data_IF_151388633162
#
_entry.id   IF_151388633162
#
_cell.length_a   1.000
_cell.length_b   1.000
_cell.length_c   1.000
_cell.angle_alpha   90.00
_cell.angle_beta   90.00
_cell.angle_gamma   90.00
#
_symmetry.space_group_name_H-M   'P 1'
#
loop_
_entity.id
_entity.type
_entity.pdbx_description
1 polymer ?
#
# COMPACT_ATOMS: atom_id res chain seq x y z
N UNK A 1 -73.99 -7.65 -2.07
CA UNK A 1 -72.83 -7.98 -2.43
C UNK A 1 -72.31 -7.19 -3.23
N UNK A 2 -72.61 -7.15 -4.64
CA UNK A 2 -72.23 -6.05 -5.29
C UNK A 2 -72.95 -4.05 -5.74
N UNK A 3 -73.03 -4.11 -4.60
CA UNK A 3 -73.75 -3.24 -3.98
C UNK A 3 -72.85 -2.18 -2.84
N UNK A 4 -72.16 -2.85 -2.63
CA UNK A 4 -70.87 -2.44 -1.43
C UNK A 4 -69.64 -2.22 -2.52
N UNK A 5 -69.86 -2.99 -3.55
CA UNK A 5 -67.82 -2.27 -4.00
C UNK A 5 -68.37 -1.77 -4.92
N UNK A 6 -69.60 -1.53 -5.68
CA UNK A 6 -69.94 -0.35 -6.42
C UNK A 6 -69.96 1.36 -5.78
N UNK A 7 -70.63 1.07 -4.29
CA UNK A 7 -70.80 1.90 -3.95
C UNK A 7 -69.41 2.81 -2.97
N UNK A 8 -68.10 1.90 -3.41
CA UNK A 8 -66.77 1.96 -3.02
C UNK A 8 -66.50 2.98 -4.05
N UNK A 9 -67.03 2.02 -4.96
CA UNK A 9 -65.84 2.61 -6.40
C UNK A 9 -66.58 4.25 -6.66
N UNK A 10 -68.10 4.60 -6.50
CA UNK A 10 -68.34 5.61 -6.64
C UNK A 10 -68.23 6.71 -5.54
N UNK A 11 -67.66 6.33 -4.37
CA UNK A 11 -67.10 7.09 -3.03
C UNK A 11 -65.52 7.33 -3.60
N UNK A 12 -64.98 6.54 -4.28
CA UNK A 12 -63.59 6.55 -4.53
C UNK A 12 -63.55 7.82 -6.08
N UNK A 13 -64.85 7.75 -6.73
CA UNK A 13 -64.70 8.51 -7.62
C UNK A 13 -65.19 10.14 -7.29
N UNK A 14 -66.14 9.90 -6.72
CA UNK A 14 -66.84 11.48 -5.83
C UNK A 14 -65.39 12.06 -5.18
N UNK A 15 -64.93 11.23 -4.22
CA UNK A 15 -63.75 12.09 -3.35
C UNK A 15 -62.82 12.03 -4.03
N UNK A 16 -62.23 11.86 -5.39
CA UNK A 16 -61.15 12.09 -5.68
C UNK A 16 -61.48 12.86 -6.68
N UNK A 17 -62.70 13.30 -7.12
CA UNK A 17 -63.24 14.31 -8.01
C UNK A 17 -62.91 15.56 -7.04
N UNK A 18 -63.06 15.75 -6.28
CA UNK A 18 -63.47 16.53 -4.33
C UNK A 18 -61.89 17.20 -3.99
N UNK A 19 -60.66 16.12 -4.53
CA UNK A 19 -59.88 16.50 -3.62
C UNK A 19 -59.64 15.73 -2.13
N UNK A 20 -60.26 15.69 -1.55
CA UNK A 20 -60.38 14.99 -0.47
C UNK A 20 -59.33 13.75 0.15
N UNK A 21 -58.54 13.48 -0.32
CA UNK A 21 -57.75 13.03 -0.19
C UNK A 21 -57.47 11.60 1.10
N UNK A 22 -57.14 12.40 2.12
CA UNK A 22 -57.28 12.01 3.81
C UNK A 22 -58.67 11.29 4.24
N UNK A 23 -59.62 11.12 3.65
CA UNK A 23 -61.03 10.68 3.51
C UNK A 23 -60.73 9.24 2.80
N UNK A 24 -60.09 9.50 1.64
CA UNK A 24 -59.73 8.76 1.02
C UNK A 24 -59.32 7.15 1.65
N UNK A 25 -58.15 8.25 2.08
CA UNK A 25 -57.01 6.81 2.64
C UNK A 25 -57.63 6.20 3.81
N UNK A 26 -58.44 6.51 4.91
CA UNK A 26 -59.34 6.51 5.42
C UNK A 26 -60.01 4.99 5.21
N UNK A 27 -61.15 5.36 4.28
CA UNK A 27 -61.86 4.70 3.46
C UNK A 27 -61.51 3.54 3.07
N UNK A 28 -60.11 3.66 2.86
CA UNK A 28 -59.17 2.76 1.92
C UNK A 28 -58.69 1.32 3.01
N UNK A 29 -58.28 2.23 4.13
CA UNK A 29 -57.97 1.26 5.20
C UNK A 29 -59.12 0.59 5.71
N UNK A 30 -60.17 0.69 5.78
CA UNK A 30 -61.76 0.33 6.29
C UNK A 30 -61.53 -0.63 5.14
N UNK A 31 -62.31 -0.22 3.86
CA UNK A 31 -62.48 -1.18 2.92
C UNK A 31 -61.67 -2.55 2.57
N UNK A 32 -60.65 -2.58 3.28
CA UNK A 32 -59.82 -3.88 3.25
C UNK A 32 -59.83 -5.05 3.71
N UNK A 33 -60.87 -5.02 4.03
CA UNK A 33 -61.44 -6.58 4.94
C UNK A 33 -63.03 -6.87 3.39
N UNK A 34 -63.63 -6.06 3.07
CA UNK A 34 -64.51 -6.07 2.03
C UNK A 34 -63.53 -6.47 0.64
N UNK A 35 -62.53 -6.21 0.21
CA UNK A 35 -61.92 -6.31 -0.88
C UNK A 35 -61.39 -7.41 -0.37
N UNK A 36 -60.98 -8.03 0.19
CA UNK A 36 -60.67 -9.45 0.55
C UNK A 36 -61.53 -10.73 0.05
N UNK A 37 -63.00 -10.46 0.70
CA UNK A 37 -64.25 -11.46 0.64
C UNK A 37 -64.55 -11.51 -1.00
N UNK A 38 -64.26 -10.48 -2.02
CA UNK A 38 -64.53 -10.15 -3.44
C UNK A 38 -63.46 -10.34 -4.33
N UNK A 39 -62.77 -11.18 -4.27
CA UNK A 39 -61.44 -11.21 -5.46
C UNK A 39 -62.16 -11.36 -6.95
N UNK A 40 -63.14 -11.95 -7.33
CA UNK A 40 -63.25 -12.53 -8.66
C UNK A 40 -63.58 -11.16 -9.38
N UNK A 41 -64.63 -10.18 -8.59
CA UNK A 41 -65.04 -8.71 -9.55
C UNK A 41 -64.12 -7.99 -9.20
N UNK A 42 -62.55 -7.85 -8.71
CA UNK A 42 -61.74 -6.81 -8.67
C UNK A 42 -61.06 -6.54 -10.08
N UNK A 43 -61.16 -7.24 -10.82
CA UNK A 43 -60.69 -7.07 -12.48
C UNK A 43 -61.46 -6.36 -13.11
N UNK A 44 -62.96 -6.80 -12.58
CA UNK A 44 -63.93 -5.70 -13.70
C UNK A 44 -63.88 -3.83 -12.57
N UNK A 45 -63.79 -4.37 -11.37
CA UNK A 45 -63.42 -2.72 -10.78
C UNK A 45 -62.32 -2.03 -11.10
N UNK A 46 -60.83 -3.15 -11.19
CA UNK A 46 -60.06 -2.67 -11.90
C UNK A 46 -60.30 -1.76 -13.29
N UNK A 47 -60.94 -2.64 -14.21
CA UNK A 47 -60.83 -1.84 -15.56
C UNK A 47 -62.37 -0.72 -14.91
N UNK A 48 -62.65 -0.22 -13.96
CA UNK A 48 -63.66 0.80 -14.14
C UNK A 48 -62.96 1.68 -13.46
N UNK A 49 -61.87 1.67 -12.86
CA UNK A 49 -61.13 3.15 -12.23
C UNK A 49 -60.12 3.59 -12.87
N UNK A 50 -60.20 4.85 -12.94
CA UNK A 50 -58.68 5.79 -13.91
C UNK A 50 -57.74 5.59 -13.14
N UNK A 51 -56.49 5.00 -13.62
CA UNK A 51 -55.21 4.73 -13.10
C UNK A 51 -54.65 5.68 -12.67
N UNK A 52 -54.89 7.08 -12.87
CA UNK A 52 -54.47 8.54 -13.26
C UNK A 52 -54.86 9.29 -11.54
N UNK A 53 -56.37 9.19 -11.49
CA UNK A 53 -57.69 9.74 -10.64
C UNK A 53 -57.39 8.80 -9.33
N UNK A 54 -57.46 7.57 -9.25
CA UNK A 54 -58.12 6.73 -8.43
C UNK A 54 -56.69 5.67 -8.48
N UNK A 55 -55.71 5.80 -8.05
CA UNK A 55 -54.41 5.27 -8.17
C UNK A 55 -54.33 4.53 -7.00
N UNK A 56 -54.80 5.20 -5.71
CA UNK A 56 -54.80 4.96 -4.66
C UNK A 56 -56.02 3.70 -4.19
N UNK A 57 -56.44 3.48 -4.40
CA UNK A 57 -57.83 2.38 -4.82
C UNK A 57 -57.24 1.45 -5.41
N UNK A 58 -56.75 1.25 -7.05
CA UNK A 58 -56.22 0.35 -7.18
C UNK A 58 -54.66 -0.18 -6.65
N UNK A 59 -54.02 0.43 -5.91
CA UNK A 59 -53.29 0.18 -5.19
C UNK A 59 -53.78 -0.85 -3.91
N UNK A 60 -54.28 -0.14 -3.18
CA UNK A 60 -54.50 -1.20 -1.84
C UNK A 60 -55.43 -2.19 -2.58
N UNK A 61 -56.44 -2.16 -3.87
CA UNK A 61 -57.00 -3.82 -4.25
C UNK A 61 -55.97 -4.24 -5.18
N UNK A 62 -54.61 -3.83 -5.55
CA UNK A 62 -53.48 -4.59 -5.50
C UNK A 62 -52.83 -5.32 -4.83
N UNK A 63 -52.65 -3.95 -3.54
CA UNK A 63 -52.18 -5.00 -1.91
C UNK A 63 -53.11 -6.13 -1.52
N UNK A 64 -54.51 -6.26 -1.36
CA UNK A 64 -54.85 -7.44 -0.92
C UNK A 64 -54.96 -7.87 -2.00
N UNK A 65 -54.89 -8.25 -3.11
CA UNK A 65 -54.51 -9.13 -4.17
C UNK A 65 -53.37 -10.10 -3.77
N UNK A 66 -52.19 -9.08 -3.55
CA UNK A 66 -51.07 -10.12 -3.11
C UNK A 66 -50.58 -10.47 -2.20
N UNK A 67 -51.46 -10.08 -0.75
CA UNK A 67 -51.46 -10.67 0.42
C UNK A 67 -52.25 -11.81 0.47
N UNK A 68 -53.18 -12.25 -0.54
CA UNK A 68 -53.59 -13.69 -0.61
C UNK A 68 -52.60 -14.72 -0.99
N UNK A 69 -52.42 -15.75 -0.86
CA UNK A 69 -51.59 -16.96 -1.30
C UNK A 69 -52.29 -17.80 -2.75
N UNK A 70 -53.34 -17.09 -2.96
CA UNK A 70 -53.67 -17.96 -4.29
C UNK A 70 -54.18 -17.07 -5.26
N UNK A 71 -53.21 -16.78 -6.35
CA UNK A 71 -53.44 -16.13 -7.39
C UNK A 71 -52.50 -17.52 -8.46
N UNK A 72 -53.21 -17.71 -9.57
CA UNK A 72 -53.03 -18.72 -10.74
C UNK A 72 -52.03 -17.84 -11.90
N UNK A 73 -52.90 -16.83 -11.73
CA UNK A 73 -51.97 -15.35 -13.17
C UNK A 73 -51.56 -14.33 -12.55
N UNK A 74 -50.42 -14.71 -11.87
CA UNK A 74 -49.16 -13.60 -11.53
C UNK A 74 -48.37 -12.89 -12.24
N UNK A 75 -48.56 -13.53 -14.13
CA UNK A 75 -47.97 -12.90 -15.04
C UNK A 75 -48.73 -11.95 -15.53
N UNK A 76 -50.26 -11.91 -15.66
CA UNK A 76 -51.28 -10.59 -15.70
C UNK A 76 -51.19 -9.46 -14.70
N UNK A 77 -50.77 -9.82 -13.14
CA UNK A 77 -51.40 -8.97 -11.94
C UNK A 77 -49.55 -8.54 -12.26
N UNK A 78 -48.33 -9.21 -13.15
CA UNK A 78 -47.03 -8.29 -12.40
C UNK A 78 -47.34 -7.04 -14.02
N UNK A 79 -47.88 -7.58 -14.97
CA UNK A 79 -48.35 -6.49 -15.79
C UNK A 79 -49.43 -5.69 -15.57
N UNK A 80 -50.31 -5.72 -15.23
CA UNK A 80 -50.94 -5.06 -14.13
C UNK A 80 -50.24 -3.33 -13.29
N UNK A 81 -49.08 -4.36 -12.71
CA UNK A 81 -48.76 -3.74 -11.68
C UNK A 81 -47.72 -2.49 -12.05
N UNK A 82 -47.01 -3.28 -13.32
CA UNK A 82 -46.04 -2.70 -14.15
C UNK A 82 -46.65 -1.84 -14.96
N UNK A 83 -48.14 -1.51 -15.59
CA UNK A 83 -48.68 -0.66 -16.24
C UNK A 83 -49.01 0.18 -14.64
N UNK A 84 -49.65 0.07 -13.47
CA UNK A 84 -49.75 1.32 -12.29
C UNK A 84 -48.86 1.98 -12.54
N UNK A 85 -47.56 1.82 -11.91
CA UNK A 85 -46.15 2.04 -11.57
C UNK A 85 -45.94 3.32 -13.06
N UNK A 86 -46.15 2.85 -14.02
CA UNK A 86 -45.83 3.39 -14.81
C UNK A 86 -46.67 4.43 -15.35
N UNK A 87 -47.89 4.25 -15.25
CA UNK A 87 -48.80 6.09 -14.98
C UNK A 87 -49.44 6.16 -13.72
N UNK A 88 -49.28 5.79 -12.86
CA UNK A 88 -49.15 6.51 -11.65
C UNK A 88 -48.84 8.19 -11.23
N UNK A 89 -50.07 8.72 -10.92
CA UNK A 89 -49.84 9.91 -10.37
C UNK A 89 -49.26 10.00 -8.89
N UNK A 90 -47.83 10.88 -8.92
CA UNK A 90 -47.14 11.03 -7.66
C UNK A 90 -47.41 12.01 -7.00
N UNK A 91 -48.48 12.71 -7.17
CA UNK A 91 -49.12 13.20 -5.91
C UNK A 91 -50.01 12.40 -5.26
N UNK A 92 -50.89 11.75 -5.41
CA UNK A 92 -51.45 11.09 -4.68
C UNK A 92 -50.94 9.52 -3.98
N UNK A 93 -49.93 9.02 -4.40
CA UNK A 93 -49.12 8.15 -3.86
C UNK A 93 -48.43 8.85 -2.51
N UNK A 94 -48.31 10.05 -2.55
CA UNK A 94 -47.53 11.27 -1.35
C UNK A 94 -48.43 10.62 0.15
N UNK A 95 -49.69 10.40 0.14
CA UNK A 95 -50.56 10.35 0.89
C UNK A 95 -50.81 9.20 1.16
N UNK A 96 -50.53 7.86 0.73
CA UNK A 96 -50.19 6.82 1.19
C UNK A 96 -49.25 5.83 0.48
N UNK A 97 -47.79 6.36 1.33
CA UNK A 97 -46.61 5.83 1.04
C UNK A 97 -46.70 4.46 1.66
N UNK A 98 -47.29 4.56 2.83
CA UNK A 98 -47.44 3.00 3.42
C UNK A 98 -48.04 2.09 2.86
N UNK A 99 -49.01 2.05 2.04
CA UNK A 99 -49.86 0.99 1.24
C UNK A 99 -49.19 0.73 0.25
N UNK A 100 -48.24 1.70 -0.63
CA UNK A 100 -47.30 1.86 -1.72
C UNK A 100 -46.09 1.35 -1.23
N UNK A 101 -45.55 1.57 -0.50
CA UNK A 101 -44.24 0.58 0.43
C UNK A 101 -44.39 -1.02 0.41
N UNK A 102 -45.50 -1.26 1.28
CA UNK A 102 -45.95 -2.70 1.37
C UNK A 102 -46.76 -3.54 -0.06
N UNK A 103 -46.63 -2.43 -1.33
CA UNK A 103 -46.94 -3.17 -2.30
C UNK A 103 -45.52 -3.54 -2.82
N UNK A 104 -44.91 -2.94 -2.82
CA UNK A 104 -43.39 -3.03 -3.30
C UNK A 104 -42.68 -4.09 -2.66
N UNK A 105 -43.17 -4.09 -1.45
CA UNK A 105 -41.99 -5.23 -0.65
C UNK A 105 -43.00 -6.73 -0.70
N UNK A 106 -44.29 -6.57 -1.33
CA UNK A 106 -44.87 -7.58 -1.17
C UNK A 106 -44.55 -8.53 -2.49
N UNK A 107 -44.44 -7.23 -3.76
CA UNK A 107 -44.29 -7.55 -4.68
C UNK A 107 -42.60 -8.43 -5.06
N UNK A 108 -41.53 -7.64 -4.47
CA UNK A 108 -40.63 -7.92 -4.01
C UNK A 108 -40.06 -9.34 -3.60
N UNK A 109 -40.80 -9.72 -2.58
CA UNK A 109 -41.13 -11.20 -1.96
C UNK A 109 -41.30 -11.91 -2.89
N UNK A 110 -42.43 -12.02 -3.80
CA UNK A 110 -43.05 -12.71 -4.41
C UNK A 110 -42.03 -12.67 -5.55
N UNK A 111 -41.17 -11.76 -5.83
CA UNK A 111 -40.26 -12.35 -7.16
C UNK A 111 -39.19 -12.60 -6.48
N UNK A 112 -38.63 -12.53 -5.13
CA UNK A 112 -37.83 -13.20 -4.47
C UNK A 112 -38.09 -14.90 -4.86
N UNK A 113 -39.69 -15.14 -4.34
CA UNK A 113 -39.71 -16.78 -4.21
C UNK A 113 -39.56 -17.14 -5.95
N UNK A 114 -39.91 -16.45 -6.77
CA UNK A 114 -40.27 -17.11 -8.06
C UNK A 114 -38.74 -17.33 -8.80
N UNK A 115 -37.34 -16.70 -8.09
CA UNK A 115 -36.20 -16.38 -9.03
C UNK A 115 -36.04 -15.74 -9.95
N UNK A 116 -36.70 -14.45 -10.28
CA UNK A 116 -36.95 -13.66 -11.09
C UNK A 116 -36.79 -12.40 -10.96
N UNK A 117 -35.68 -12.09 -10.19
CA UNK A 117 -35.45 -10.42 -9.86
C UNK A 117 -35.50 -9.36 -10.09
N UNK A 118 -34.76 -10.06 -12.04
CA UNK A 118 -34.48 -8.98 -13.35
C UNK A 118 -35.55 -8.11 -13.59
N UNK A 119 -36.69 -8.49 -13.74
CA UNK A 119 -38.15 -7.72 -14.30
C UNK A 119 -38.09 -6.44 -13.08
N UNK A 120 -37.97 -6.97 -11.77
CA UNK A 120 -38.74 -6.49 -10.59
C UNK A 120 -37.77 -4.54 -10.53
N UNK A 121 -36.71 -5.03 -10.88
CA UNK A 121 -35.14 -3.73 -10.91
C UNK A 121 -35.96 -2.64 -11.56
N UNK A 122 -36.86 -2.73 -13.25
CA UNK A 122 -36.89 -1.58 -13.75
C UNK A 122 -38.23 -1.01 -12.93
N UNK A 123 -39.28 -1.72 -12.77
CA UNK A 123 -40.26 -1.55 -11.91
C UNK A 123 -40.04 -0.58 -10.82
N UNK A 124 -39.54 -1.19 -9.46
CA UNK A 124 -38.82 -0.65 -8.30
C UNK A 124 -37.95 0.70 -8.95
N UNK A 125 -37.49 1.03 -9.74
CA UNK A 125 -36.78 1.96 -10.22
C UNK A 125 -37.59 3.28 -10.52
N UNK A 126 -38.78 3.13 -11.09
CA UNK A 126 -39.55 4.04 -11.71
C UNK A 126 -40.72 3.99 -10.29
N UNK A 127 -40.87 3.04 -9.29
CA UNK A 127 -42.02 3.52 -7.95
C UNK A 127 -40.86 4.60 -7.34
N UNK A 128 -39.31 4.39 -7.21
CA UNK A 128 -38.70 5.09 -6.48
C UNK A 128 -38.35 6.46 -6.89
N UNK A 129 -38.55 6.90 -8.41
CA UNK A 129 -38.61 7.79 -8.81
C UNK A 129 -39.80 9.22 -8.95
N UNK A 130 -41.14 8.33 -8.65
CA UNK A 130 -42.01 9.01 -7.92
C UNK A 130 -42.39 9.19 -6.77
N UNK A 131 -41.88 8.33 -5.84
CA UNK A 131 -42.20 8.56 -4.33
C UNK A 131 -41.23 10.00 -4.14
N UNK A 132 -39.45 9.83 -4.74
CA UNK A 132 -39.03 10.64 -3.81
C UNK A 132 -39.57 12.21 -4.07
N UNK A 133 -39.34 13.26 -3.56
CA UNK A 133 -40.03 14.43 -3.93
C UNK A 133 -38.60 14.82 -3.74
N UNK A 134 -37.46 15.01 -2.99
CA UNK A 134 -35.90 15.07 -3.52
C UNK A 134 -35.56 14.38 -3.92
N UNK A 135 -34.08 14.54 -4.32
CA UNK A 135 -33.15 13.08 -4.75
C UNK A 135 -32.86 12.38 -3.38
N UNK A 136 -32.19 13.07 -2.36
CA UNK A 136 -31.96 13.16 -0.87
C UNK A 136 -32.72 12.52 0.23
N UNK A 137 -34.26 11.97 -0.47
CA UNK A 137 -34.62 10.98 0.59
C UNK A 137 -34.44 9.64 0.77
N UNK A 138 -34.10 8.85 1.44
CA UNK A 138 -33.89 7.60 1.80
C UNK A 138 -35.66 7.04 1.99
N UNK A 139 -36.35 6.11 1.12
CA UNK A 139 -37.52 5.37 1.01
C UNK A 139 -37.05 3.79 1.30
N UNK A 140 -38.14 2.96 1.67
CA UNK A 140 -38.31 1.74 2.06
C UNK A 140 -37.63 1.05 1.08
N UNK A 141 -38.13 1.23 -0.11
CA UNK A 141 -38.17 0.53 -1.47
C UNK A 141 -36.81 0.26 -2.10
N UNK A 142 -35.87 1.50 -1.44
CA UNK A 142 -34.68 1.46 -2.06
C UNK A 142 -33.92 0.01 -1.23
N UNK A 143 -34.44 -0.10 -0.61
CA UNK A 143 -33.56 -1.25 0.34
C UNK A 143 -34.27 -2.46 -0.81
N UNK A 144 -35.64 -2.48 -0.89
CA UNK A 144 -35.97 -3.77 -1.77
C UNK A 144 -35.50 -3.81 -3.28
N UNK A 145 -35.10 -2.46 -4.08
CA UNK A 145 -34.45 -2.52 -5.01
C UNK A 145 -32.71 -3.29 -4.76
N UNK A 146 -32.23 -2.65 -3.70
CA UNK A 146 -31.06 -3.46 -3.54
C UNK A 146 -31.41 -4.94 -3.23
N UNK A 147 -32.09 -5.51 -2.86
CA UNK A 147 -32.33 -6.69 -2.40
C UNK A 147 -32.21 -7.66 -3.96
N UNK A 148 -33.14 -6.86 -4.84
CA UNK A 148 -33.57 -7.67 -5.90
C UNK A 148 -31.87 -7.60 -6.93
N UNK A 149 -31.48 -6.47 -6.79
CA UNK A 149 -30.12 -5.98 -7.58
C UNK A 149 -29.27 -7.19 -7.19
N UNK A 150 -29.56 -7.67 -5.70
CA UNK A 150 -28.16 -8.65 -5.20
C UNK A 150 -27.93 -9.87 -5.73
N UNK A 151 -29.77 -10.10 -5.64
CA UNK A 151 -30.49 -11.89 -6.27
C UNK A 151 -30.13 -11.87 -7.60
N UNK A 152 -30.52 -10.70 -8.27
CA UNK A 152 -29.78 -10.83 -10.29
C UNK A 152 -28.33 -10.87 -10.55
N UNK A 153 -27.78 -10.27 -9.92
CA UNK A 153 -26.41 -10.14 -9.63
C UNK A 153 -25.74 -8.72 -10.63
N UNK A 154 -26.83 -7.99 -10.89
CA UNK A 154 -27.33 -7.08 -11.69
C UNK A 154 -27.10 -5.43 -10.91
N UNK A 155 -25.62 -4.83 -10.71
CA UNK A 155 -25.72 -3.75 -10.16
C UNK A 155 -25.53 -2.57 -10.34
N UNK A 156 -25.43 -2.94 -11.67
CA UNK A 156 -25.18 -1.19 -12.76
C UNK A 156 -26.42 -0.14 -12.44
N UNK A 157 -27.88 -0.66 -12.51
CA UNK A 157 -29.34 0.03 -12.24
C UNK A 157 -29.12 0.35 -11.09
N UNK A 158 -28.47 -0.07 -9.95
CA UNK A 158 -28.75 0.79 -8.43
C UNK A 158 -27.58 1.72 -8.12
N UNK A 159 -27.16 1.50 -8.87
CA UNK A 159 -25.73 2.87 -8.51
C UNK A 159 -26.00 3.93 -7.93
N UNK A 160 -26.86 4.80 -9.24
CA UNK A 160 -27.20 6.29 -9.26
C UNK A 160 -27.86 6.38 -7.86
N UNK A 161 -28.75 5.54 -7.41
CA UNK A 161 -29.45 5.94 -6.51
C UNK A 161 -28.56 5.43 -4.89
N UNK A 162 -27.61 4.42 -5.02
CA UNK A 162 -26.96 4.07 -4.24
C UNK A 162 -25.21 5.49 -3.73
N UNK A 163 -25.13 6.04 -4.75
CA UNK A 163 -24.03 7.05 -5.18
C UNK A 163 -24.39 8.49 -4.69
N UNK A 164 -25.83 8.54 -4.18
CA UNK A 164 -26.42 9.70 -3.59
C UNK A 164 -26.10 9.91 -1.81
N UNK A 165 -25.85 10.18 -1.21
CA UNK A 165 -25.90 10.49 -0.16
C UNK A 165 -26.95 10.85 0.69
N UNK A 166 -27.63 10.26 1.25
CA UNK A 166 -29.03 10.83 1.56
C UNK A 166 -29.59 11.63 2.95
N UNK A 167 -30.11 12.68 3.15
CA UNK A 167 -29.96 13.07 4.22
C UNK A 167 -30.94 13.16 5.13
N UNK A 168 -32.05 12.95 4.34
CA UNK A 168 -33.64 12.87 5.27
C UNK A 168 -33.98 11.54 5.19
N UNK A 169 -34.56 10.71 5.24
CA UNK A 169 -35.70 9.63 5.54
C UNK A 169 -36.68 9.69 6.12
N UNK A 170 -37.63 9.27 4.12
CA UNK A 170 -38.94 9.28 4.36
C UNK A 170 -39.70 8.56 5.72
N UNK A 171 -40.18 9.54 6.09
CA UNK A 171 -41.19 8.62 7.45
C UNK A 171 -42.64 8.54 6.60
N UNK A 172 -42.43 7.41 6.15
CA UNK A 172 -44.06 6.73 5.36
C UNK A 172 -45.06 6.51 6.08
N UNK A 173 -45.83 7.63 7.13
CA UNK A 173 -46.88 8.16 7.89
C UNK A 173 -47.03 6.24 8.93
N UNK A 174 -45.19 6.42 9.26
CA UNK A 174 -45.22 5.08 10.66
C UNK A 174 -44.52 3.80 9.85
N UNK A 175 -44.82 3.75 8.64
CA UNK A 175 -44.35 2.49 8.00
C UNK A 175 -42.90 2.15 8.02
N UNK A 176 -41.93 3.17 8.67
CA UNK A 176 -40.49 2.59 7.96
C UNK A 176 -40.18 2.18 9.46
N UNK A 177 -40.28 0.59 8.80
CA UNK A 177 -38.93 -0.05 9.76
C UNK A 177 -37.54 0.01 9.83
N UNK A 178 -37.52 0.11 11.19
CA UNK A 178 -35.80 0.39 11.40
C UNK A 178 -35.18 -1.10 10.52
N UNK A 179 -35.44 -2.00 10.00
CA UNK A 179 -34.91 -3.18 9.19
C UNK A 179 -34.43 -3.06 8.32
N UNK A 180 -35.76 -1.68 7.34
CA UNK A 180 -35.34 -1.47 5.78
C UNK A 180 -34.20 -0.49 6.10
N UNK A 181 -34.09 -0.01 7.05
CA UNK A 181 -32.86 1.23 6.66
C UNK A 181 -31.02 0.22 7.07
N UNK A 182 -31.26 -1.14 7.70
CA UNK A 182 -30.14 -1.77 7.82
C UNK A 182 -29.86 -2.72 6.73
N UNK A 183 -30.77 -3.16 5.94
CA UNK A 183 -30.95 -3.89 5.09
C UNK A 183 -30.48 -2.92 3.76
N UNK A 184 -30.93 -1.39 4.01
CA UNK A 184 -30.66 -0.60 2.54
C UNK A 184 -29.03 -0.13 2.83
N UNK A 185 -28.48 -0.10 3.97
CA UNK A 185 -26.93 0.02 3.81
C UNK A 185 -26.13 -1.21 3.80
N UNK A 186 -26.81 -2.27 4.27
CA UNK A 186 -26.31 -3.58 4.60
C UNK A 186 -25.70 -4.01 2.57
N UNK A 187 -27.08 -4.13 2.24
CA UNK A 187 -26.93 -4.70 1.00
C UNK A 187 -26.49 -3.67 -0.52
N UNK A 188 -26.57 -2.27 0.01
CA UNK A 188 -25.56 -0.68 -0.30
C UNK A 188 -24.07 -1.41 -0.59
N UNK A 189 -23.14 -1.50 0.67
CA UNK A 189 -22.32 -2.09 1.54
C UNK A 189 -21.73 -4.07 0.35
N UNK A 190 -22.82 -4.30 0.06
CA UNK A 190 -22.42 -5.91 -0.42
C UNK A 190 -22.23 -5.36 -1.99
N UNK A 191 -23.47 -4.62 -1.99
CA UNK A 191 -23.60 -3.94 -4.30
C UNK A 191 -21.71 -3.84 -4.44
N UNK A 192 -21.46 -2.53 -3.18
CA UNK A 192 -19.95 -1.95 -3.38
C UNK A 192 -19.13 -2.83 -3.40
N UNK A 193 -18.72 -3.98 -2.20
CA UNK A 193 -17.67 -4.78 -2.20
C UNK A 193 -17.95 -5.44 -3.33
N UNK A 194 -18.82 -6.09 -4.17
CA UNK A 194 -19.06 -6.87 -5.60
C UNK A 194 -18.78 -5.94 -6.67
N UNK A 195 -18.48 -4.48 -6.84
CA UNK A 195 -17.99 -3.58 -7.56
C UNK A 195 -16.67 -3.71 -7.34
N UNK A 196 -15.94 -3.90 -6.28
CA UNK A 196 -14.87 -3.67 -6.04
C UNK A 196 -14.67 -2.43 -5.31
N UNK A 197 -15.65 -1.35 -5.57
CA UNK A 197 -15.30 -0.17 -4.41
C UNK A 197 -15.02 -0.12 -2.88
N UNK A 198 -14.16 -0.25 -2.31
CA UNK A 198 -13.89 -0.79 -1.12
C UNK A 198 -14.35 0.73 -0.48
N UNK A 199 -13.70 1.72 -0.67
CA UNK A 199 -14.17 2.58 0.27
C UNK A 199 -15.82 3.50 0.00
N UNK A 200 -16.21 3.22 -0.64
CA UNK A 200 -17.76 3.20 -0.57
C UNK A 200 -18.80 2.30 0.43
N UNK A 201 -18.16 0.86 0.43
CA UNK A 201 -18.63 -0.14 0.71
C UNK A 201 -18.18 -0.11 2.10
N UNK A 202 -16.99 0.34 2.49
CA UNK A 202 -16.56 0.35 4.02
C UNK A 202 -17.66 1.88 4.73
N UNK A 203 -17.94 2.73 4.22
CA UNK A 203 -18.70 3.67 4.79
C UNK A 203 -20.07 3.39 4.85
N UNK A 204 -21.09 2.60 4.06
CA UNK A 204 -21.91 1.42 3.56
C UNK A 204 -22.66 0.98 5.03
N UNK A 205 -21.36 0.07 5.04
CA UNK A 205 -20.95 -0.81 6.62
C UNK A 205 -20.74 0.36 7.88
N UNK A 206 -20.14 1.25 7.96
CA UNK A 206 -19.88 1.96 9.23
C UNK A 206 -21.50 2.56 9.45
N UNK A 207 -21.93 3.27 8.85
CA UNK A 207 -23.60 3.73 8.68
C UNK A 207 -24.33 2.77 9.71
N UNK A 208 -24.46 1.22 8.64
CA UNK A 208 -25.17 0.54 9.45
C UNK A 208 -25.10 0.00 11.03
N UNK A 209 -23.79 0.16 11.25
CA UNK A 209 -22.83 -0.11 12.47
C UNK A 209 -23.53 1.28 13.37
N UNK A 210 -23.31 2.45 12.76
CA UNK A 210 -23.28 3.54 13.57
C UNK A 210 -24.70 3.70 14.22
N UNK A 211 -25.93 3.06 13.52
CA UNK A 211 -27.08 3.23 13.96
C UNK A 211 -27.55 2.79 14.99
N UNK A 212 -28.28 4.17 16.20
CA UNK A 212 -28.80 3.58 17.39
C UNK A 212 -29.39 2.65 17.81
N UNK A 213 -29.20 0.95 18.62
CA UNK A 213 -29.66 0.32 18.50
C UNK A 213 -30.03 -0.18 19.86
N UNK A 214 -31.36 -1.07 20.30
CA UNK A 214 -31.60 -1.32 21.87
C UNK A 214 -31.15 -2.88 21.26
N UNK A 215 -31.24 -3.54 20.64
CA UNK A 215 -31.79 -5.11 20.47
C UNK A 215 -30.75 -5.45 19.02
N UNK A 216 -29.53 -6.28 19.30
CA UNK A 216 -29.00 -6.90 18.13
C UNK A 216 -29.68 -7.63 17.40
N UNK A 217 -29.34 -6.80 16.04
CA UNK A 217 -29.84 -7.78 14.69
C UNK A 217 -29.11 -8.28 14.14
N UNK A 218 -29.22 -9.50 13.32
CA UNK A 218 -28.27 -10.48 12.38
C UNK A 218 -27.36 -9.79 11.26
N UNK A 219 -28.60 -8.61 10.90
CA UNK A 219 -27.86 -7.40 9.59
C UNK A 219 -27.08 -7.06 10.28
N UNK A 220 -26.51 -6.03 11.56
CA UNK A 220 -25.96 -5.94 12.17
C UNK A 220 -24.51 -6.15 12.41
N UNK A 221 -24.88 -7.65 12.84
CA UNK A 221 -23.61 -8.92 13.10
C UNK A 221 -22.40 -9.18 11.61
N UNK A 222 -23.63 -9.30 10.26
CA UNK A 222 -22.87 -9.66 9.28
C UNK A 222 -22.78 -8.38 8.46
N UNK A 223 -23.02 -7.27 9.23
CA UNK A 223 -22.15 -5.72 8.80
C UNK A 223 -21.37 -5.75 9.27
N UNK A 224 -20.90 -5.80 10.65
CA UNK A 224 -19.50 -5.88 11.32
C UNK A 224 -18.20 -6.90 10.95
N UNK A 225 -18.89 -8.04 10.54
CA UNK A 225 -18.00 -8.98 9.93
C UNK A 225 -17.48 -8.56 8.47
N UNK A 226 -18.20 -7.72 7.39
CA UNK A 226 -18.13 -7.67 6.36
C UNK A 226 -17.12 -6.13 6.68
N UNK A 227 -17.15 -5.43 7.40
CA UNK A 227 -16.61 -3.93 7.70
C UNK A 227 -15.17 -4.54 8.39
N UNK A 228 -14.85 -5.31 9.39
CA UNK A 228 -13.57 -5.81 9.41
C UNK A 228 -13.03 -6.16 8.07
N UNK A 229 -13.42 -7.00 7.27
CA UNK A 229 -13.02 -7.67 5.99
C UNK A 229 -12.31 -6.58 5.17
N UNK A 230 -13.64 -5.98 4.81
CA UNK A 230 -13.30 -4.88 3.74
C UNK A 230 -12.36 -3.47 4.36
N UNK A 231 -12.35 -3.25 5.67
CA UNK A 231 -11.31 -2.64 6.07
C UNK A 231 -10.12 -2.65 6.32
N UNK A 232 -9.64 -4.39 6.31
CA UNK A 232 -8.52 -5.00 6.17
C UNK A 232 -8.01 -4.89 4.96
N UNK A 233 -8.96 -5.54 3.78
CA UNK A 233 -8.76 -4.90 2.49
C UNK A 233 -8.20 -3.70 1.91
N UNK A 234 -8.64 -2.98 2.31
CA UNK A 234 -8.73 -1.07 1.99
C UNK A 234 -7.45 -0.35 2.70
N UNK A 235 -7.60 -0.49 4.24
CA UNK A 235 -6.52 0.26 4.68
C UNK A 235 -5.40 -0.77 5.11
N UNK A 236 -5.48 -2.15 5.53
CA UNK A 236 -4.98 -2.98 5.91
C UNK A 236 -4.62 -2.58 7.51
N UNK A 237 -6.03 -2.40 8.07
CA UNK A 237 -6.00 -2.33 9.81
C UNK A 237 -7.26 -2.37 9.94
N UNK A 238 -7.91 -2.35 11.00
CA UNK A 238 -9.35 -2.50 11.41
C UNK A 238 -9.62 -0.48 11.63
N UNK A 239 -10.55 -0.04 10.67
CA UNK A 239 -10.73 1.31 11.34
C UNK A 239 -11.79 1.52 12.46
N UNK A 240 -11.14 2.20 13.09
CA UNK A 240 -12.04 2.59 14.80
C UNK A 240 -13.02 3.42 14.11
N UNK A 241 -14.17 2.27 15.11
CA UNK A 241 -15.39 2.91 15.22
C UNK A 241 -15.87 3.94 15.62
N UNK A 242 -16.51 4.91 15.02
CA UNK A 242 -16.94 6.29 15.93
C UNK A 242 -17.23 5.92 17.43
N UNK A 243 -16.85 6.98 18.23
CA UNK A 243 -17.34 6.66 19.90
C UNK A 243 -18.93 6.74 19.54
N UNK A 244 -19.54 7.70 19.10
CA UNK A 244 -21.12 7.11 19.25
C UNK A 244 -21.98 6.20 18.63
N UNK A 245 -21.19 5.10 18.69
CA UNK A 245 -21.85 3.80 17.93
C UNK A 245 -22.50 2.67 19.41
N UNK A 246 -23.40 2.54 19.03
CA UNK A 246 -24.86 1.54 19.57
C UNK A 246 -23.65 0.79 20.84
N UNK A 247 -24.41 0.85 22.10
CA UNK A 247 -23.07 0.39 23.43
C UNK A 247 -22.99 -1.40 22.94
N UNK A 248 -24.47 -1.85 22.34
CA UNK A 248 -24.60 -3.80 22.45
C UNK A 248 -23.23 -3.79 21.07
N UNK A 249 -23.12 -3.12 20.03
CA UNK A 249 -22.10 -3.52 19.42
C UNK A 249 -20.44 -3.97 20.18
N UNK A 250 -20.63 -3.22 20.79
CA UNK A 250 -18.93 -3.40 21.92
C UNK A 250 -19.25 -4.82 22.81
N UNK A 251 -20.30 -5.06 23.51
CA UNK A 251 -21.11 -5.96 24.35
C UNK A 251 -20.97 -7.49 24.13
N UNK A 252 -22.47 -7.15 22.75
CA UNK A 252 -22.57 -8.42 22.22
C UNK A 252 -21.89 -8.68 20.82
N UNK A 253 -21.95 -7.53 19.69
CA UNK A 253 -21.45 -8.12 18.39
C UNK A 253 -19.84 -8.42 18.40
N UNK A 254 -19.20 -7.75 19.12
CA UNK A 254 -17.61 -8.08 19.31
C UNK A 254 -17.29 -9.66 19.19
N UNK A 255 -17.56 -10.00 20.61
CA UNK A 255 -17.51 -11.41 21.25
C UNK A 255 -17.96 -12.63 19.96
N UNK A 256 -18.75 -11.72 20.05
CA UNK A 256 -19.68 -13.17 18.59
C UNK A 256 -18.63 -13.17 17.34
N UNK A 257 -18.19 -12.09 16.66
CA UNK A 257 -17.74 -12.10 15.65
C UNK A 257 -15.86 -12.17 16.15
N UNK A 258 -15.53 -12.89 17.10
CA UNK A 258 -14.58 -13.13 17.54
C UNK A 258 -12.91 -13.38 16.55
N UNK A 259 -13.91 -14.80 15.70
CA UNK A 259 -12.82 -15.13 14.48
C UNK A 259 -12.49 -14.24 13.44
N UNK A 260 -12.90 -13.23 13.50
CA UNK A 260 -12.47 -11.85 12.40
C UNK A 260 -11.59 -10.78 13.08
N UNK A 261 -11.64 -11.00 14.40
CA UNK A 261 -10.97 -10.28 15.38
C UNK A 261 -9.63 -10.68 15.60
N UNK A 262 -9.49 -12.17 15.56
CA UNK A 262 -8.32 -13.12 15.25
C UNK A 262 -7.61 -12.62 14.33
N UNK A 263 -8.53 -12.84 13.17
CA UNK A 263 -8.20 -12.82 11.47
C UNK A 263 -7.14 -10.99 12.21
N UNK A 264 -7.58 -9.88 12.54
CA UNK A 264 -7.28 -9.13 12.33
C UNK A 264 -6.10 -8.59 13.04
N UNK A 265 -6.16 -9.17 14.37
CA UNK A 265 -4.59 -9.43 15.15
C UNK A 265 -3.57 -9.97 14.34
N UNK A 266 -3.75 -11.45 13.54
CA UNK A 266 -2.54 -11.75 12.80
C UNK A 266 -2.13 -10.81 11.75
N UNK A 267 -3.24 -10.62 10.79
CA UNK A 267 -2.65 -9.69 9.97
C UNK A 267 -1.72 -8.90 10.72
N UNK A 268 -1.88 -7.93 11.78
CA UNK A 268 -1.27 -7.07 12.13
C UNK A 268 0.54 -7.83 12.62
N UNK A 269 0.74 -9.00 12.31
CA UNK A 269 1.83 -10.11 12.64
C UNK A 269 2.38 -9.95 11.17
N UNK A 270 1.72 -9.39 9.95
CA UNK A 270 2.15 -10.04 8.75
C UNK A 270 2.61 -10.52 8.01
N UNK A 271 2.41 -11.62 9.08
CA UNK A 271 2.93 -13.52 8.55
C UNK A 271 1.94 -13.96 7.61
N UNK A 272 2.02 -14.39 6.32
CA UNK A 272 1.21 -14.91 5.31
C UNK A 272 0.49 -16.57 5.75
N UNK A 273 1.74 -16.53 6.05
CA UNK A 273 1.44 -18.80 6.94
C UNK A 273 1.01 -18.76 7.61
N UNK A 274 0.94 -18.10 9.12
CA UNK A 274 0.24 -18.13 10.53
C UNK A 274 -1.50 -17.63 9.91
N UNK A 275 -1.82 -16.34 9.01
CA UNK A 275 -2.84 -15.90 8.54
C UNK A 275 -3.48 -17.54 7.73
N UNK A 276 -3.12 -17.77 6.75
CA UNK A 276 -3.51 -18.94 6.76
C UNK A 276 -3.84 -19.93 6.96
N UNK A 277 -2.89 -20.42 8.17
CA UNK A 277 -3.55 -21.35 9.03
C UNK A 277 -4.55 -21.31 10.51
N UNK A 278 -4.96 -20.00 10.09
CA UNK A 278 -6.22 -19.29 11.46
C UNK A 278 -7.11 -19.76 9.80
N UNK A 279 -7.16 -18.90 9.24
CA UNK A 279 -8.26 -19.04 7.66
C UNK A 279 -8.31 -20.71 7.96
N UNK A 280 -7.81 -21.49 7.37
CA UNK A 280 -7.64 -23.13 7.50
C UNK A 280 -8.64 -23.74 9.08
N UNK A 281 -8.54 -22.99 9.97
CA UNK A 281 -8.70 -23.47 11.36
C UNK A 281 -10.40 -23.10 11.62
N UNK A 282 -10.66 -21.65 11.11
CA UNK A 282 -12.19 -20.73 11.53
C UNK A 282 -12.42 -21.05 9.91
N UNK A 283 -12.30 -21.76 8.79
CA UNK A 283 -13.01 -22.06 7.54
C UNK A 283 -14.10 -22.31 7.27
N UNK A 284 -14.82 -23.36 8.62
CA UNK A 284 -16.35 -23.35 8.47
C UNK A 284 -17.17 -22.05 9.00
N UNK A 285 -16.80 -21.14 9.50
CA UNK A 285 -17.17 -20.13 10.17
C UNK A 285 -17.07 -18.68 8.89
N UNK A 286 -16.29 -19.03 8.35
CA UNK A 286 -16.08 -17.96 6.97
C UNK A 286 -17.49 -18.87 5.66
N UNK A 287 -17.20 -19.97 5.85
CA UNK A 287 -18.33 -20.34 4.81
C UNK A 287 -20.11 -20.50 5.38
N UNK A 288 -20.38 -20.56 6.56
CA UNK A 288 -21.14 -20.37 7.45
C UNK A 288 -22.25 -18.89 7.05
N UNK A 289 -20.87 -18.07 7.20
CA UNK A 289 -21.30 -16.56 7.04
C UNK A 289 -21.33 -16.10 5.09
N UNK A 290 -21.20 -17.40 4.40
CA UNK A 290 -20.78 -16.64 3.09
C UNK A 290 -19.52 -15.47 2.91
N UNK A 291 -18.80 -15.50 3.58
CA UNK A 291 -17.39 -14.52 3.27
C UNK A 291 -16.16 -15.01 2.62
N UNK A 292 -16.22 -16.37 3.02
CA UNK A 292 -14.86 -17.12 2.54
C UNK A 292 -13.97 -16.29 0.86
N UNK A 293 -15.27 -15.73 -0.15
CA UNK A 293 -14.54 -14.76 -1.23
C UNK A 293 -14.00 -14.06 -1.00
N UNK A 294 -14.22 -12.95 0.29
CA UNK A 294 -13.88 -11.85 0.79
C UNK A 294 -12.16 -11.87 1.55
N UNK A 295 -12.44 -13.02 2.66
CA UNK A 295 -10.99 -13.95 2.82
C UNK A 295 -10.05 -14.39 1.80
N UNK A 296 -10.48 -15.02 1.37
CA UNK A 296 -9.36 -14.92 0.11
C UNK A 296 -8.69 -13.47 -0.93
N UNK A 297 -9.70 -12.71 -0.67
CA UNK A 297 -9.32 -11.34 -1.35
C UNK A 297 -8.35 -10.91 -0.40
N UNK A 298 -9.03 -11.20 1.11
CA UNK A 298 -7.70 -10.41 2.18
C UNK A 298 -6.15 -11.14 2.26
N UNK A 299 -6.33 -12.16 2.01
CA UNK A 299 -5.43 -13.41 1.72
C UNK A 299 -4.26 -12.37 0.78
N UNK A 300 -4.95 -12.21 -0.42
CA UNK A 300 -4.67 -11.80 -1.40
C UNK A 300 -3.79 -10.12 -1.58
N UNK A 301 -4.61 -9.24 -0.52
CA UNK A 301 -4.44 -7.98 -0.44
C UNK A 301 -3.10 -7.88 0.71
N UNK A 302 -2.89 -8.90 1.74
CA UNK A 302 -2.07 -9.19 2.93
C UNK A 302 -0.87 -8.92 1.44
N UNK A 303 -0.20 -10.08 0.54
CA UNK A 303 0.78 -10.18 -0.60
C UNK A 303 1.13 -8.68 -1.07
N UNK A 304 0.19 -8.39 -1.81
CA UNK A 304 0.36 -7.10 -2.75
C UNK A 304 0.82 -5.72 -1.66
N UNK A 305 0.47 -5.69 -0.12
CA UNK A 305 0.82 -4.97 1.05
C UNK A 305 2.21 -4.72 1.19
N UNK A 306 2.48 -6.75 1.45
CA UNK A 306 4.29 -6.75 1.20
C UNK A 306 5.08 -6.38 0.78
N UNK A 307 4.17 -6.32 -0.65
CA UNK A 307 5.24 -5.85 -2.22
C UNK A 307 5.57 -4.57 -1.88
N UNK A 308 4.24 -3.85 -1.88
CA UNK A 308 4.56 -2.21 -1.21
C UNK A 308 5.08 -2.00 -0.68
N UNK A 309 5.26 -2.51 0.82
CA UNK A 309 6.33 -2.06 1.83
C UNK A 309 7.55 -2.17 1.42
N UNK A 310 8.05 -3.67 0.80
CA UNK A 310 9.17 -3.73 -0.03
C UNK A 310 9.69 -2.81 -0.65
N UNK A 311 8.69 -2.39 -1.78
CA UNK A 311 9.49 -1.02 -2.74
C UNK A 311 9.70 0.33 -2.21
N UNK A 312 8.77 0.29 -0.70
CA UNK A 312 8.98 1.46 -0.21
C UNK A 312 10.47 1.55 0.66
N UNK A 313 10.49 0.49 0.99
CA UNK A 313 11.88 0.05 2.25
C UNK A 313 13.20 0.13 0.75
N UNK A 314 12.88 -0.42 -0.40
CA UNK A 314 13.96 -0.77 -1.23
C UNK A 314 14.18 1.12 -2.23
N UNK A 315 13.33 1.72 -2.05
CA UNK A 315 13.14 3.20 -2.61
C UNK A 315 14.22 3.87 -1.51
N UNK A 316 13.33 3.88 -0.45
CA UNK A 316 14.44 4.70 0.81
C UNK A 316 16.00 4.08 0.81
N UNK A 317 16.00 3.25 0.91
CA UNK A 317 17.75 2.20 0.97
C UNK A 317 18.60 2.83 -0.21
N UNK A 318 17.85 3.07 -1.51
CA UNK A 318 18.38 3.96 -2.54
C UNK A 318 18.59 5.70 -2.17
N UNK A 319 17.70 6.16 -2.00
CA UNK A 319 17.98 7.70 -1.49
C UNK A 319 19.28 7.49 -0.54
N UNK A 320 19.39 7.10 0.67
CA UNK A 320 20.21 7.06 1.27
C UNK A 320 21.42 6.60 0.81
N UNK A 321 21.63 5.33 -0.04
CA UNK A 321 22.85 4.75 -1.14
C UNK A 321 23.54 6.42 -1.69
N UNK A 322 22.59 6.90 -2.15
CA UNK A 322 22.76 8.01 -3.39
C UNK A 322 23.12 8.94 -2.21
N UNK A 323 23.03 9.07 -1.07
CA UNK A 323 23.37 10.48 -0.15
C UNK A 323 24.57 9.98 0.46
N UNK A 324 25.37 8.95 0.63
CA UNK A 324 25.99 8.51 1.09
C UNK A 324 27.58 8.21 -0.04
N UNK A 325 26.58 8.29 -1.21
CA UNK A 325 27.67 8.32 -2.19
C UNK A 325 28.01 9.66 -2.45
N UNK A 326 26.76 10.53 -2.19
CA UNK A 326 27.73 12.15 -2.48
C UNK A 326 28.66 12.96 -1.33
N UNK A 327 28.12 12.24 -0.20
CA UNK A 327 29.05 12.73 1.12
C UNK A 327 30.56 12.25 0.88
N UNK A 328 30.85 11.12 0.17
CA UNK A 328 31.84 10.59 -0.57
C UNK A 328 32.92 10.96 -0.81
N UNK A 329 32.18 11.60 -2.11
CA UNK A 329 32.70 12.64 -3.21
C UNK A 329 33.25 13.75 -2.44
N UNK A 330 32.09 14.88 -1.62
CA UNK A 330 32.59 15.82 -1.04
C UNK A 330 33.83 15.34 0.02
N UNK A 331 33.97 14.14 0.93
CA UNK A 331 35.25 14.02 1.39
C UNK A 331 36.10 13.87 0.51
N UNK A 332 36.40 13.23 -0.47
CA UNK A 332 37.42 12.50 -1.49
C UNK A 332 37.69 14.08 -2.24
N UNK A 333 36.79 15.17 -2.75
CA UNK A 333 37.26 16.33 -3.06
C UNK A 333 38.65 17.31 -1.97
N UNK A 334 37.60 17.67 -0.89
CA UNK A 334 37.81 17.88 0.27
C UNK A 334 39.57 17.31 0.59
N UNK A 335 39.53 16.41 0.71
CA UNK A 335 41.20 15.96 0.29
C UNK A 335 42.41 15.88 -0.53
N UNK A 336 41.73 15.93 -1.47
CA UNK A 336 42.71 15.57 -2.93
C UNK A 336 42.86 17.88 -2.87
N UNK A 337 41.82 18.79 -2.56
CA UNK A 337 42.37 19.63 -2.15
C UNK A 337 43.38 19.89 -1.47
N UNK A 338 42.83 19.53 -0.20
CA UNK A 338 44.06 19.69 1.26
C UNK A 338 45.43 19.35 0.79
N UNK A 339 45.44 17.92 0.08
CA UNK A 339 46.50 17.61 -0.81
C UNK A 339 47.53 18.22 -1.90
N UNK A 340 46.70 18.75 -2.53
CA UNK A 340 47.23 20.16 -3.28
C UNK A 340 47.41 21.40 -3.02
N UNK A 341 47.10 21.54 -1.84
CA UNK A 341 47.33 23.01 -1.10
C UNK A 341 49.09 22.41 -0.40
N UNK A 342 49.11 21.35 0.33
CA UNK A 342 50.16 21.01 0.90
C UNK A 342 51.09 20.85 -0.13
N UNK A 343 51.27 19.89 -1.41
CA UNK A 343 52.30 20.49 -2.78
C UNK A 343 52.49 21.50 -2.85
N UNK A 344 51.57 22.49 -3.37
CA UNK A 344 52.12 23.84 -3.79
C UNK A 344 52.63 24.62 -2.42
N UNK A 345 52.33 24.15 -1.32
CA UNK A 345 53.07 24.61 -0.18
C UNK A 345 54.60 24.01 -0.11
N UNK A 346 55.01 22.99 -0.32
CA UNK A 346 56.30 22.12 -0.05
C UNK A 346 56.57 22.60 -1.48
N UNK A 347 56.35 22.55 -2.53
CA UNK A 347 56.84 23.89 -4.21
C UNK A 347 56.97 24.66 -3.70
N UNK A 348 56.71 25.69 -3.25
CA UNK A 348 56.89 27.49 -2.42
C UNK A 348 58.36 26.78 -1.77
N UNK A 349 58.12 26.32 -0.82
CA UNK A 349 59.56 26.00 0.29
C UNK A 349 60.59 25.55 -0.56
N UNK A 350 60.28 24.77 -1.11
CA UNK A 350 61.87 24.15 -1.90
C UNK A 350 62.13 25.19 -3.02
N UNK A 351 61.53 25.88 -3.67
CA UNK A 351 61.27 27.12 -4.19
C UNK A 351 62.22 28.71 -3.41
N UNK A 352 62.05 28.59 -2.35
CA UNK A 352 62.41 29.14 -1.75
C UNK A 352 63.68 28.92 -1.12
N UNK A 353 64.11 27.59 -0.72
CA UNK A 353 65.25 27.00 -0.34
C UNK A 353 66.02 27.20 -1.97
N UNK A 354 65.78 26.45 -3.13
CA UNK A 354 66.82 26.72 -3.91
C UNK A 354 67.23 28.61 -4.54
N UNK A 355 66.38 29.24 -4.34
CA UNK A 355 66.64 30.52 -4.14
C UNK A 355 67.52 31.10 -3.30
N UNK A 356 67.57 30.81 -2.09
CA UNK A 356 68.31 31.24 -0.57
C UNK A 356 69.69 30.40 -0.96
N UNK A 357 69.88 28.95 -1.65
CA UNK A 357 70.65 27.99 -2.05
C UNK A 357 71.89 28.97 -3.06
N UNK A 358 70.97 29.45 -4.16
CA UNK A 358 71.75 30.27 -5.47
C UNK A 358 72.13 31.75 -4.61
N UNK A 359 71.42 32.65 -3.37
CA UNK A 359 71.91 33.77 -3.13
C UNK A 359 73.11 33.82 -2.18
N UNK A 360 73.27 32.46 -1.24
CA UNK A 360 74.57 32.17 -0.58
C UNK A 360 75.74 31.48 -1.86
N UNK A 361 75.72 31.12 -2.41
CA UNK A 361 76.55 30.01 -3.53
C UNK A 361 77.09 31.74 -4.37
N UNK A 362 75.86 32.54 -4.50
CA UNK A 362 76.86 33.67 -5.55
C UNK A 362 77.57 34.88 -4.11
N UNK A 363 77.26 35.03 -3.07
CA UNK A 363 77.90 35.72 -1.98
C UNK A 363 79.33 34.74 -1.93
N UNK A 364 79.45 33.71 -1.95
CA UNK A 364 80.59 33.05 -1.82
C UNK A 364 81.15 32.99 -3.39
N UNK A 365 81.06 33.17 -4.55
CA UNK A 365 81.91 33.33 -6.00
C UNK A 365 82.13 34.76 -5.41
N UNK A 366 81.57 35.87 -4.88
CA UNK A 366 81.83 37.23 -5.13
C UNK A 366 82.47 37.17 -3.91
N UNK A 367 82.95 36.95 -2.64
CA UNK A 367 83.81 37.01 -1.46
C UNK A 367 85.22 35.92 -2.30
N UNK A 368 84.94 34.82 -3.21
CA UNK A 368 86.52 34.42 -3.46
C UNK A 368 86.82 34.87 -4.46
N UNK A 369 85.82 35.85 -5.18
CA UNK A 369 86.55 36.89 -6.81
C UNK A 369 87.05 38.18 -5.85
N UNK A 370 86.82 38.55 -4.79
CA UNK A 370 87.47 39.68 -4.12
C UNK A 370 89.02 39.02 -3.69
N UNK A 371 88.85 38.15 -2.77
CA UNK A 371 90.08 37.49 -2.58
C UNK A 371 91.05 36.92 -3.94
N UNK A 372 90.58 36.55 -5.04
CA UNK A 372 91.41 36.49 -6.26
C UNK A 372 91.86 37.82 -6.98
N UNK A 373 91.16 38.76 -6.95
CA UNK A 373 91.64 39.77 -7.25
C UNK A 373 93.08 40.57 -6.48
N UNK A 374 92.18 40.36 -4.74
CA UNK A 374 93.77 40.36 -4.14
C UNK A 374 94.37 39.61 -4.34
N UNK A 375 94.87 38.43 -4.70
CA UNK A 375 96.21 37.65 -4.65
C UNK A 375 96.80 38.19 -6.07
N UNK A 376 95.82 38.35 -7.33
CA UNK A 376 96.02 38.32 -8.67
C UNK A 376 97.03 39.59 -8.59
N UNK A 377 96.71 40.65 -7.65
CA UNK A 377 97.29 41.85 -7.45
C UNK A 377 98.73 41.92 -7.01
N UNK A 378 98.73 40.78 -6.58
CA UNK A 378 100.37 40.28 -5.61
C UNK A 378 101.30 39.13 -6.04
N UNK A 379 100.48 38.69 -7.69
CA UNK A 379 101.22 37.77 -8.34
C UNK A 379 101.95 38.45 -9.83
N UNK A 380 102.97 38.49 -9.97
CA UNK A 380 103.27 38.77 -11.09
C UNK A 380 103.00 37.29 -12.20
N UNK A 381 102.42 37.73 -13.56
CA UNK A 381 102.00 37.43 -14.49
C UNK A 381 102.74 35.82 -14.85
N UNK A 382 104.36 36.12 -15.00
CA UNK A 382 105.34 35.34 -15.02
C UNK A 382 105.24 34.10 -14.21
N UNK A 383 104.79 34.07 -12.59
CA UNK A 383 105.45 33.26 -12.08
C UNK A 383 103.63 32.66 -11.99
N UNK A 384 102.74 33.07 -12.23
CA UNK A 384 101.68 32.53 -12.56
C UNK A 384 101.12 31.36 -13.85
N UNK A 385 102.25 31.93 -14.67
CA UNK A 385 102.14 30.73 -16.13
C UNK A 385 103.04 29.39 -15.45
N UNK A 386 104.31 29.78 -14.74
CA UNK A 386 105.16 28.80 -14.01
C UNK A 386 104.41 27.79 -13.26
N UNK A 387 103.53 28.28 -12.13
CA UNK A 387 102.82 27.57 -11.44
C UNK A 387 101.12 26.92 -12.57
N UNK A 388 100.93 27.61 -13.31
CA UNK A 388 99.97 26.82 -13.98
C UNK A 388 100.20 25.53 -14.73
N UNK A 389 101.67 25.71 -15.56
CA UNK A 389 102.19 24.75 -16.37
C UNK A 389 102.72 23.65 -15.06
N UNK A 390 103.35 23.75 -13.85
CA UNK A 390 103.27 22.69 -13.11
C UNK A 390 102.01 22.08 -12.73
N UNK A 391 101.10 22.19 -12.37
CA UNK A 391 100.29 22.47 -12.06
C UNK A 391 98.96 21.06 -13.17
N UNK A 392 99.26 21.76 -14.26
CA UNK A 392 98.56 21.25 -15.54
C UNK A 392 99.59 19.69 -15.59
N UNK A 393 100.67 19.94 -15.47
CA UNK A 393 101.67 18.21 -15.36
C UNK A 393 101.56 17.36 -14.34
N UNK A 394 101.24 18.26 -12.56
CA UNK A 394 100.86 17.51 -11.96
C UNK A 394 99.58 16.50 -12.13
N UNK A 395 98.56 17.34 -12.53
CA UNK A 395 96.88 16.76 -12.89
C UNK A 395 97.48 16.03 -13.85
N UNK A 396 97.77 15.80 -14.36
CA UNK A 396 98.11 14.55 -15.60
C UNK A 396 98.56 13.88 -15.14
N UNK A 397 100.08 13.76 -14.28
CA UNK A 397 100.22 12.38 -13.62
C UNK A 397 99.47 11.94 -12.98
N UNK A 398 98.48 12.92 -12.13
CA UNK A 398 97.60 12.73 -10.75
C UNK A 398 96.41 11.73 -11.30
N UNK A 399 96.36 11.77 -12.21
CA UNK A 399 95.12 11.16 -13.64
C UNK A 399 95.55 9.88 -14.00
N UNK A 400 96.69 9.88 -14.30
CA UNK A 400 97.60 9.24 -14.96
C UNK A 400 97.91 7.71 -13.94
N UNK A 401 98.30 8.45 -12.28
CA UNK A 401 97.97 7.55 -11.52
C UNK A 401 96.85 6.92 -10.83
N UNK A 402 95.79 7.76 -10.73
CA UNK A 402 94.28 6.99 -10.63
C UNK A 402 93.68 6.17 -11.34
N UNK A 403 94.04 6.59 -12.91
CA UNK A 403 93.89 4.87 -13.88
C UNK A 403 94.60 4.04 -13.21
N UNK A 404 95.89 4.07 -13.35
CA UNK A 404 96.59 3.08 -12.42
C UNK A 404 96.18 2.37 -11.70
N UNK A 405 95.40 3.47 -10.34
CA UNK A 405 95.17 2.78 -9.23
C UNK A 405 93.65 1.93 -9.50
N UNK A 406 93.59 2.59 -10.16
CA UNK A 406 91.80 1.51 -10.87
C UNK A 406 92.10 0.26 -11.31
N UNK A 407 93.04 0.44 -12.05
CA UNK A 407 93.45 -1.17 -13.15
C UNK A 407 93.54 -2.00 -12.17
N UNK A 408 94.62 -1.44 -11.14
CA UNK A 408 95.18 -2.83 -9.92
C UNK A 408 94.18 -2.93 -8.87
N UNK A 409 92.90 -1.76 -8.46
CA UNK A 409 91.85 -2.24 -7.89
C UNK A 409 91.43 -3.25 -8.65
N UNK A 410 91.06 -3.37 -9.92
CA UNK A 410 90.34 -4.25 -10.36
C UNK A 410 91.10 -5.38 -10.57
N UNK A 411 92.00 -5.78 -11.24
CA UNK A 411 93.55 -7.07 -10.73
C UNK A 411 93.18 -7.38 -9.20
N UNK A 412 92.90 -6.49 -8.27
CA UNK A 412 92.94 -7.38 -7.14
C UNK A 412 92.22 -7.71 -6.11
N UNK A 413 90.57 -7.55 -7.01
CA UNK A 413 89.36 -7.68 -7.23
C UNK A 413 89.77 -9.09 -7.58
N UNK A 414 89.58 -9.45 -9.22
CA UNK A 414 89.94 -10.37 -9.65
C UNK A 414 90.60 -11.51 -8.77
N UNK A 415 91.81 -11.14 -8.88
CA UNK A 415 92.78 -12.13 -7.73
C UNK A 415 91.86 -12.20 -6.03
N UNK A 416 91.15 -11.34 -5.66
CA UNK A 416 90.19 -12.10 -4.59
C UNK A 416 89.25 -12.80 -4.84
N UNK A 417 88.25 -12.50 -5.94
CA UNK A 417 88.02 -13.43 -6.47
C UNK A 417 88.19 -15.12 -6.58
N UNK A 418 89.40 -15.50 -7.24
CA UNK A 418 90.02 -16.28 -7.18
C UNK A 418 90.48 -17.24 -5.80
N UNK A 419 91.19 -16.42 -5.29
CA UNK A 419 91.42 -17.02 -3.94
C UNK A 419 90.22 -17.54 -3.12
N UNK A 420 88.86 -16.68 -2.92
CA UNK A 420 88.03 -17.53 -2.79
C UNK A 420 87.21 -18.43 -2.68
N UNK A 421 87.29 -18.49 -3.78
CA UNK A 421 86.88 -19.80 -4.70
C UNK A 421 87.30 -21.02 -4.14
N UNK A 422 88.60 -21.03 -4.15
CA UNK A 422 90.27 -22.15 -3.87
C UNK A 422 89.95 -22.04 -2.31
N UNK A 423 89.55 -21.57 -1.59
CA UNK A 423 89.62 -21.63 -0.27
C UNK A 423 88.37 -22.27 0.16
N UNK A 424 86.66 -22.16 -0.68
CA UNK A 424 85.73 -23.13 -0.64
C UNK A 424 85.87 -24.28 -0.89
N UNK A 425 87.01 -24.22 -1.76
CA UNK A 425 87.02 -25.81 -2.02
C UNK A 425 87.96 -26.55 -1.51
N UNK A 426 88.84 -25.98 -1.04
CA UNK A 426 89.78 -26.88 0.35
C UNK A 426 89.55 -26.75 1.33
N UNK A 427 87.77 -25.78 2.21
CA UNK A 427 87.75 -26.23 3.24
C UNK A 427 86.57 -27.39 3.20
N UNK A 428 85.80 -27.73 1.76
CA UNK A 428 84.76 -28.30 2.08
C UNK A 428 85.64 -29.83 1.66
N UNK A 429 86.74 -29.82 0.76
CA UNK A 429 87.08 -31.46 0.95
C UNK A 429 88.00 -31.85 2.27
N UNK A 430 88.55 -30.88 3.05
CA UNK A 430 89.35 -30.80 4.41
C UNK A 430 87.80 -31.39 5.58
N UNK A 431 86.93 -30.66 5.17
CA UNK A 431 85.59 -31.25 6.09
C UNK A 431 85.60 -32.79 5.82
N UNK A 432 85.50 -33.42 4.47
CA UNK A 432 85.03 -34.76 4.25
C UNK A 432 86.00 -35.46 4.76
N UNK A 433 87.00 -35.01 4.87
CA UNK A 433 88.45 -36.20 5.22
C UNK A 433 88.82 -36.06 6.75
N UNK A 434 88.02 -34.89 7.50
CA UNK A 434 87.79 -35.02 8.97
C UNK A 434 86.83 -35.61 9.35
N UNK A 435 85.60 -35.77 8.64
CA UNK A 435 84.71 -36.76 9.13
C UNK A 435 84.63 -37.92 8.84
N UNK A 436 85.34 -38.68 8.11
CA UNK A 436 85.79 -40.23 7.96
C UNK A 436 86.85 -40.29 8.92
N UNK A 437 87.85 -39.06 9.40
CA UNK A 437 89.01 -39.95 10.42
C UNK A 437 88.41 -39.88 11.68
N UNK A 438 87.53 -39.35 12.01
CA UNK A 438 87.02 -38.95 13.84
C UNK A 438 86.27 -40.30 14.12
N UNK A 439 85.70 -41.22 12.73
CA UNK A 439 84.78 -42.52 13.62
C UNK A 439 85.72 -43.54 14.37
N UNK A 440 87.12 -43.37 13.71
CA UNK A 440 87.96 -44.72 14.64
C UNK A 440 88.94 -44.09 15.70
N UNK A 441 88.71 -44.59 16.57
CA UNK A 441 89.52 -44.91 17.79
C UNK A 441 90.34 -43.55 18.27
N UNK A 442 90.31 -43.49 19.73
CA UNK A 442 90.88 -43.16 20.81
C UNK A 442 91.83 -41.83 20.81
N UNK A 443 90.76 -41.15 21.66
CA UNK A 443 91.06 -39.81 22.61
C UNK A 443 92.35 -40.31 23.77
N UNK A 444 93.28 -39.82 23.91
CA UNK A 444 93.25 -38.49 25.05
C UNK A 444 93.67 -37.38 25.20
N UNK A 445 93.96 -36.58 25.89
CA UNK A 445 94.17 -35.57 26.69
C UNK A 445 94.57 -34.18 26.14
N UNK A 446 94.19 -32.96 26.67
CA UNK A 446 95.05 -32.00 26.87
C UNK A 446 94.56 -30.27 25.98
N UNK A 447 94.06 -29.20 26.22
CA UNK A 447 94.32 -28.25 26.54
C UNK A 447 93.34 -26.78 26.43
N UNK A 448 92.31 -26.34 27.53
CA UNK A 448 92.40 -25.16 27.43
C UNK A 448 91.31 -24.50 26.04
N UNK A 449 90.16 -24.36 26.41
CA UNK A 449 89.15 -22.98 26.74
C UNK A 449 89.32 -22.05 25.85
N UNK A 450 88.42 -21.77 25.18
CA UNK A 450 88.57 -20.26 23.90
C UNK A 450 87.55 -19.51 24.72
N UNK A 451 87.34 -18.07 24.89
CA UNK A 451 86.82 -17.59 25.50
C UNK A 451 86.08 -16.64 23.87
N UNK A 452 84.99 -16.45 24.17
CA UNK A 452 83.81 -15.04 23.27
C UNK A 452 83.58 -15.60 21.77
#
# INVERSE_FOLDING_TARGET
>A
MASALEQFVNSVRQLSAQGQMTQLCELINKSGELLAKNLSHLDTVLGALDVQEHSLGVLAVSFVKFSMPSVPDLETLFSQVQLFISTCNGEHIRYATDTFAGLCYQLTNALVERKQPLRGIGILKQAIDKMQMNTNQLTSIRADLCQLCLLAKCFKPALPYLDVDMMDICKENGAYDAKHFFCYYYYGGMIYTGLKNFERALYFYEQAITTPAMAVSHIMLESYKKYILVSLILLGKVQQLPKYTSQIVGRFIKPLSNAYHELAQAYSTNNPLELQNLVNKHSETFTRDNNMGLVKQFLSSLYKKNIQRLTKASSMIEELQQYVCQLKQQLQESQIQTKEQLRDQENKFQMEKIHLKHTYEKKIIDIRREYETKLKGLMPASLRQELEDTISSLKSQVNFLQKKVSILQEKLLHIKAEGTAHKQVTARENAMDAISRLRCGLLPAGLKIWIL
#
